data_IF_291634282628
#
_entry.id   IF_291634282628
#
_cell.length_a   1.000
_cell.length_b   1.000
_cell.length_c   1.000
_cell.angle_alpha   90.00
_cell.angle_beta   90.00
_cell.angle_gamma   90.00
#
_symmetry.space_group_name_H-M   'P 1'
#
loop_
_entity.id
_entity.type
_entity.pdbx_description
1 polymer ?
#
# COMPACT_ATOMS: atom_id res chain seq x y z
N UNK A 1 9.52 -39.61 -14.42
CA UNK A 1 9.76 -39.14 -16.04
C UNK A 1 9.36 -37.98 -15.60
N UNK A 2 10.09 -36.51 -15.84
CA UNK A 2 9.81 -35.60 -15.99
C UNK A 2 9.22 -34.86 -17.27
N UNK A 3 7.45 -35.13 -17.57
CA UNK A 3 6.66 -34.84 -19.25
C UNK A 3 7.36 -33.41 -19.84
N UNK A 4 7.83 -33.69 -20.53
CA UNK A 4 8.27 -32.37 -21.34
C UNK A 4 7.10 -31.47 -21.79
N UNK A 5 7.10 -30.13 -21.43
CA UNK A 5 6.75 -29.63 -22.14
C UNK A 5 5.85 -29.59 -23.12
N UNK A 6 6.42 -30.34 -24.21
CA UNK A 6 6.24 -30.60 -25.52
C UNK A 6 5.07 -31.43 -25.67
N UNK A 7 5.43 -32.49 -24.75
CA UNK A 7 4.59 -33.42 -24.76
C UNK A 7 3.20 -33.21 -23.51
N UNK A 8 3.14 -32.35 -23.31
CA UNK A 8 1.86 -31.83 -22.38
C UNK A 8 0.96 -31.14 -23.24
N UNK A 9 2.01 -30.57 -24.20
CA UNK A 9 1.18 -29.52 -25.37
C UNK A 9 0.27 -30.27 -25.99
N UNK A 10 0.91 -31.29 -26.69
CA UNK A 10 0.10 -32.55 -27.13
C UNK A 10 -0.80 -33.11 -26.77
N UNK A 11 -0.74 -34.05 -25.87
CA UNK A 11 -1.59 -34.22 -24.76
C UNK A 11 -2.74 -33.34 -24.13
N UNK A 12 -2.79 -32.01 -24.41
CA UNK A 12 -3.53 -31.05 -24.19
C UNK A 12 -4.04 -30.67 -25.45
N UNK A 13 -3.53 -31.15 -26.50
CA UNK A 13 -4.54 -31.10 -27.95
C UNK A 13 -5.58 -31.60 -28.56
N UNK A 14 -5.27 -32.74 -27.82
CA UNK A 14 -6.09 -33.96 -27.82
C UNK A 14 -6.93 -34.08 -27.39
N UNK A 15 -6.86 -33.59 -26.53
CA UNK A 15 -7.46 -33.70 -24.84
C UNK A 15 -8.90 -33.04 -24.92
N UNK A 16 -8.96 -31.44 -24.73
CA UNK A 16 -9.59 -30.61 -24.91
C UNK A 16 -10.24 -30.00 -25.68
N UNK A 17 -11.80 -30.12 -25.74
CA UNK A 17 -12.88 -29.69 -27.12
C UNK A 17 -12.33 -27.92 -26.98
N UNK A 18 -12.87 -27.50 -28.24
CA UNK A 18 -12.67 -26.24 -28.34
C UNK A 18 -13.06 -25.29 -27.58
N UNK A 19 -14.10 -25.39 -26.74
CA UNK A 19 -14.93 -24.81 -25.82
C UNK A 19 -14.01 -24.73 -24.28
N UNK A 20 -13.19 -26.21 -24.09
CA UNK A 20 -12.25 -26.08 -22.30
C UNK A 20 -11.27 -25.05 -23.37
N UNK A 21 -10.53 -24.75 -24.17
CA UNK A 21 -9.33 -24.23 -24.20
C UNK A 21 -9.46 -22.52 -23.94
N UNK A 22 -10.18 -21.82 -24.16
CA UNK A 22 -10.75 -20.38 -23.11
C UNK A 22 -10.77 -20.30 -21.58
N UNK A 23 -11.35 -21.38 -21.23
CA UNK A 23 -11.22 -21.06 -19.94
C UNK A 23 -9.84 -22.06 -19.20
N UNK A 24 -8.65 -22.79 -19.89
CA UNK A 24 -7.43 -23.53 -19.91
C UNK A 24 -6.73 -22.02 -19.79
N UNK A 25 -6.96 -21.65 -21.08
CA UNK A 25 -5.76 -20.55 -21.37
C UNK A 25 -6.17 -19.08 -19.77
N UNK A 26 -7.42 -18.76 -19.58
CA UNK A 26 -7.89 -18.21 -19.16
C UNK A 26 -7.14 -18.02 -17.36
N UNK A 27 -6.89 -19.16 -16.83
CA UNK A 27 -6.51 -19.82 -15.49
C UNK A 27 -4.91 -19.66 -15.63
N UNK A 28 -4.34 -19.80 -16.79
CA UNK A 28 -2.91 -19.94 -16.95
C UNK A 28 -2.54 -18.06 -17.17
N UNK A 29 -3.29 -17.75 -17.42
CA UNK A 29 -3.05 -15.77 -17.74
C UNK A 29 -3.55 -15.22 -16.43
N UNK A 30 -4.51 -15.94 -15.41
CA UNK A 30 -4.59 -15.21 -14.23
C UNK A 30 -3.82 -15.55 -12.82
N UNK A 31 -3.20 -16.79 -13.26
CA UNK A 31 -1.96 -16.95 -12.29
C UNK A 31 -0.32 -16.27 -12.86
N UNK A 32 -0.41 -16.15 -14.29
CA UNK A 32 0.84 -15.04 -14.27
C UNK A 32 0.57 -14.13 -14.02
N UNK A 33 -0.45 -13.25 -14.31
CA UNK A 33 -1.31 -12.08 -13.67
C UNK A 33 -0.94 -12.15 -12.07
N UNK A 34 -1.22 -12.86 -10.89
CA UNK A 34 -1.26 -12.83 -9.97
C UNK A 34 0.54 -12.84 -9.81
N UNK A 35 1.27 -13.93 -10.26
CA UNK A 35 2.66 -14.15 -10.38
C UNK A 35 3.32 -12.68 -10.26
N UNK A 36 2.91 -11.66 -10.95
CA UNK A 36 3.76 -10.22 -11.19
C UNK A 36 2.98 -9.21 -10.35
N UNK A 37 1.81 -9.38 -9.54
CA UNK A 37 1.24 -9.15 -8.99
C UNK A 37 1.86 -9.10 -7.59
N UNK A 38 2.16 -10.11 -6.69
CA UNK A 38 3.06 -10.19 -5.63
C UNK A 38 4.26 -10.70 -5.70
N UNK A 39 4.73 -10.59 -7.12
CA UNK A 39 6.00 -10.39 -7.25
C UNK A 39 6.21 -9.03 -7.40
N UNK A 40 6.40 -7.71 -7.31
CA UNK A 40 6.36 -6.70 -7.26
C UNK A 40 6.79 -6.15 -6.14
N UNK A 41 7.87 -5.62 -6.38
CA UNK A 41 8.85 -5.11 -5.06
C UNK A 41 8.66 -3.76 -4.63
N UNK A 42 7.52 -3.80 -3.74
CA UNK A 42 6.93 -2.67 -2.92
C UNK A 42 6.00 -3.49 -1.91
N UNK A 43 6.82 -2.65 -0.81
CA UNK A 43 6.44 -2.60 0.86
C UNK A 43 5.06 -1.96 1.70
N UNK A 44 4.37 -1.75 0.52
CA UNK A 44 2.94 -0.92 0.73
C UNK A 44 2.54 -1.65 1.90
N UNK A 45 2.26 -2.46 2.08
CA UNK A 45 1.45 -3.88 3.52
C UNK A 45 2.07 -3.73 4.35
N UNK A 46 3.47 -3.04 4.78
CA UNK A 46 4.10 -3.04 5.79
C UNK A 46 3.50 -1.89 6.67
N UNK A 47 3.57 -0.71 5.85
CA UNK A 47 2.73 0.57 6.45
C UNK A 47 1.57 1.44 6.36
N UNK A 48 0.81 0.36 6.04
CA UNK A 48 -0.54 0.67 5.95
C UNK A 48 -1.28 -0.57 6.13
N UNK A 49 -2.40 0.14 7.08
CA UNK A 49 -3.31 -0.62 8.30
C UNK A 49 -4.18 -1.38 6.64
N UNK A 50 -4.44 -3.04 7.16
CA UNK A 50 -5.77 -3.56 5.99
C UNK A 50 -6.62 -3.66 6.59
N UNK A 51 -7.51 -3.15 5.76
CA UNK A 51 -9.29 -3.17 5.98
C UNK A 51 -10.42 -4.12 5.01
N UNK A 52 -11.58 -4.40 5.52
CA UNK A 52 -12.07 -5.19 4.57
C UNK A 52 -13.78 -4.20 4.47
N UNK A 53 -13.73 -4.06 3.25
CA UNK A 53 -15.40 -3.41 3.01
C UNK A 53 -16.09 -4.30 2.36
N UNK A 54 -17.23 -3.95 3.05
CA UNK A 54 -18.13 -5.17 2.54
C UNK A 54 -19.38 -4.77 1.32
N UNK A 55 -19.13 -2.91 1.29
CA UNK A 55 -19.47 -2.82 -0.45
C UNK A 55 -19.59 -1.30 -0.73
N UNK A 56 -19.86 -0.64 -1.69
CA UNK A 56 -19.17 0.39 -2.20
C UNK A 56 -19.54 1.92 -1.62
N UNK A 57 -20.28 1.35 -0.30
CA UNK A 57 -20.91 2.62 0.33
C UNK A 57 -19.72 3.04 1.08
N UNK A 58 -20.00 4.27 1.92
CA UNK A 58 -19.20 5.12 2.81
C UNK A 58 -19.03 4.50 3.91
N UNK A 59 -17.77 3.59 4.22
CA UNK A 59 -17.52 3.02 5.65
C UNK A 59 -16.93 4.08 6.69
N UNK A 60 -17.90 4.46 7.46
CA UNK A 60 -17.28 5.16 8.74
C UNK A 60 -16.26 4.19 10.01
N UNK A 61 -15.20 4.82 9.79
CA UNK A 61 -14.27 4.68 11.12
C UNK A 61 -14.38 5.47 12.19
N UNK A 62 -14.83 5.01 13.15
CA UNK A 62 -14.74 6.05 14.44
C UNK A 62 -13.46 5.48 15.26
N UNK A 63 -13.43 6.83 15.61
CA UNK A 63 -11.67 6.91 16.61
C UNK A 63 -12.61 7.62 17.76
N UNK A 64 -12.72 6.68 19.22
CA UNK A 64 -13.06 7.18 20.38
C UNK A 64 -11.43 7.84 20.67
N UNK A 65 -11.10 9.12 21.94
CA UNK A 65 -10.71 9.54 22.36
C UNK A 65 -10.22 8.60 23.79
N UNK A 66 -8.99 8.50 24.28
CA UNK A 66 -8.33 8.32 25.54
C UNK A 66 -8.93 9.17 26.55
N UNK A 67 -9.27 8.05 27.21
CA UNK A 67 -9.48 8.32 28.64
C UNK A 67 -8.84 8.83 29.64
N UNK A 68 -9.66 10.30 30.55
CA UNK A 68 -8.66 10.99 31.22
C UNK A 68 -8.29 10.06 32.28
N UNK A 69 -7.49 10.58 32.82
CA UNK A 69 -6.63 10.42 34.21
C UNK A 69 -7.73 10.27 35.47
N UNK A 70 -7.85 8.84 36.22
CA UNK A 70 -8.59 8.54 37.07
C UNK A 70 -8.16 9.92 38.62
N UNK A 71 -9.53 9.97 39.23
CA UNK A 71 -9.53 11.26 40.20
C UNK A 71 -9.02 10.15 41.53
N UNK A 72 -8.22 10.62 42.45
CA UNK A 72 -8.60 10.14 43.61
C UNK A 72 -9.82 10.25 44.31
N UNK A 73 -10.20 8.99 45.14
CA UNK A 73 -11.51 9.26 45.29
C UNK A 73 -10.82 8.81 47.24
N UNK A 74 -11.84 9.79 47.93
CA UNK A 74 -11.84 9.93 49.22
C UNK A 74 -12.40 8.73 49.73
N UNK A 75 -12.72 8.60 51.01
CA UNK A 75 -13.41 7.74 51.72
C UNK A 75 -15.30 8.03 51.58
N UNK A 76 -15.94 7.54 51.29
CA UNK A 76 -17.35 8.24 50.56
C UNK A 76 -17.27 9.16 49.48
N UNK A 77 -16.33 9.65 49.10
CA UNK A 77 -16.62 10.35 47.70
C UNK A 77 -17.19 9.80 46.68
N UNK A 78 -18.00 10.90 45.92
CA UNK A 78 -17.99 10.20 44.89
C UNK A 78 -17.15 10.43 43.39
N UNK A 79 -17.58 9.71 42.81
CA UNK A 79 -17.12 9.53 41.28
C UNK A 79 -17.38 10.23 40.30
N UNK A 80 -16.64 10.67 39.72
CA UNK A 80 -16.87 11.84 38.66
C UNK A 80 -17.05 11.05 37.22
N UNK A 81 -17.98 11.52 36.05
CA UNK A 81 -18.11 10.82 34.98
C UNK A 81 -16.52 11.16 34.05
N UNK A 82 -16.14 10.18 33.63
CA UNK A 82 -14.90 10.52 32.47
C UNK A 82 -15.85 10.99 30.84
N UNK A 83 -15.55 12.18 30.39
CA UNK A 83 -15.88 12.37 29.31
C UNK A 83 -14.87 11.88 27.72
N UNK A 84 -15.65 11.42 26.87
CA UNK A 84 -15.17 11.37 25.91
C UNK A 84 -15.65 12.00 24.56
N UNK A 85 -14.59 11.99 23.62
CA UNK A 85 -15.06 12.75 22.08
C UNK A 85 -14.78 11.78 21.42
N UNK A 86 -15.97 11.95 20.19
CA UNK A 86 -15.38 10.81 19.10
C UNK A 86 -15.22 11.67 17.62
N UNK A 87 -14.27 10.87 16.80
CA UNK A 87 -13.80 11.51 15.69
C UNK A 87 -14.29 10.11 14.44
N UNK A 88 -14.40 10.52 13.25
CA UNK A 88 -14.40 9.83 12.28
C UNK A 88 -13.50 10.05 10.87
N UNK A 89 -13.15 9.10 10.35
CA UNK A 89 -12.88 9.40 8.69
C UNK A 89 -13.49 8.10 7.90
N UNK A 90 -13.71 7.94 6.79
CA UNK A 90 -14.51 7.72 5.87
C UNK A 90 -13.91 6.90 4.83
N UNK A 91 -13.90 6.15 4.47
CA UNK A 91 -13.32 5.02 3.63
C UNK A 91 -14.05 4.42 2.26
N UNK A 92 -14.14 4.47 1.34
CA UNK A 92 -15.07 4.13 0.04
C UNK A 92 -14.29 3.48 -1.12
N UNK A 93 -14.76 2.06 -1.65
CA UNK A 93 -14.15 1.23 -2.06
C UNK A 93 -13.94 2.37 -3.83
N UNK A 94 -13.31 1.68 -4.63
CA UNK A 94 -13.41 1.72 -5.94
C UNK A 94 -12.64 1.30 -7.11
N UNK A 95 -13.84 0.98 -7.99
CA UNK A 95 -13.20 0.30 -9.31
C UNK A 95 -12.47 0.48 -10.10
N UNK A 96 -11.04 -0.15 -10.29
CA UNK A 96 -10.44 0.54 -11.02
C UNK A 96 -9.76 -0.50 -11.66
N UNK A 97 -9.98 -0.44 -12.80
CA UNK A 97 -9.41 -1.24 -14.23
C UNK A 97 -9.63 -1.35 -15.63
N UNK A 98 -8.93 -1.92 -16.72
CA UNK A 98 -8.82 -1.94 -17.89
C UNK A 98 -9.40 -2.98 -18.91
N UNK A 99 -9.58 -2.69 -19.73
CA UNK A 99 -9.57 -3.52 -21.03
C UNK A 99 -8.80 -3.95 -21.89
N UNK A 100 -8.74 -4.77 -22.65
CA UNK A 100 -7.77 -5.37 -24.22
C UNK A 100 -8.38 -6.38 -24.81
N UNK A 101 -8.41 -6.34 -25.87
CA UNK A 101 -8.47 -7.29 -26.83
C UNK A 101 -7.32 -8.41 -27.17
N UNK A 102 -7.93 -9.42 -28.09
CA UNK A 102 -6.95 -9.86 -28.98
C UNK A 102 -7.34 -10.42 -29.87
N UNK A 103 -7.32 -10.31 -31.51
CA UNK A 103 -7.46 -10.39 -32.64
C UNK A 103 -7.41 -11.55 -32.92
N UNK A 104 -8.41 -12.42 -33.40
CA UNK A 104 -8.60 -14.31 -33.72
C UNK A 104 -7.09 -14.25 -34.84
N UNK A 105 -6.64 -13.31 -35.52
CA UNK A 105 -5.69 -13.36 -36.46
C UNK A 105 -4.41 -13.92 -35.65
N UNK A 106 -4.14 -12.81 -34.72
CA UNK A 106 -2.45 -13.04 -33.40
C UNK A 106 -3.08 -14.36 -33.16
N UNK A 107 -3.73 -14.80 -32.47
CA UNK A 107 -4.25 -16.30 -31.49
C UNK A 107 -3.56 -17.45 -32.86
N UNK A 108 -4.41 -17.49 -33.84
CA UNK A 108 -4.55 -18.62 -34.84
C UNK A 108 -2.69 -18.30 -35.35
N UNK A 109 -2.16 -17.04 -35.74
CA UNK A 109 -0.96 -17.20 -36.04
C UNK A 109 0.50 -17.45 -34.62
N UNK A 110 -0.21 -17.66 -33.42
CA UNK A 110 0.13 -18.40 -31.99
C UNK A 110 1.30 -17.60 -31.79
N UNK A 111 1.06 -16.08 -31.58
CA UNK A 111 1.59 -15.28 -30.92
C UNK A 111 1.55 -15.29 -29.87
N UNK A 112 1.58 -16.67 -29.02
CA UNK A 112 1.39 -16.82 -27.80
C UNK A 112 2.20 -16.19 -26.88
N UNK A 113 3.30 -15.76 -27.13
CA UNK A 113 4.32 -15.20 -25.80
C UNK A 113 4.03 -13.94 -25.86
N UNK A 114 3.26 -12.82 -26.79
CA UNK A 114 2.77 -11.72 -26.56
C UNK A 114 1.41 -11.39 -25.48
N UNK A 115 0.77 -12.68 -26.27
CA UNK A 115 -0.92 -12.88 -25.71
C UNK A 115 -0.30 -13.14 -24.10
N UNK A 116 0.73 -13.92 -23.50
CA UNK A 116 0.68 -14.33 -22.10
C UNK A 116 1.73 -13.42 -21.43
N UNK A 117 2.05 -12.27 -22.00
CA UNK A 117 2.82 -11.02 -21.61
C UNK A 117 2.00 -9.99 -20.75
N UNK A 118 0.64 -9.38 -22.13
CA UNK A 118 -0.05 -8.80 -20.94
C UNK A 118 -0.97 -9.39 -20.33
N UNK A 119 -1.29 -10.58 -19.48
CA UNK A 119 -1.78 -10.66 -17.94
C UNK A 119 -0.40 -9.73 -17.30
N UNK A 120 1.18 -10.12 -17.42
CA UNK A 120 2.10 -10.16 -16.80
C UNK A 120 1.93 -8.56 -16.21
N UNK A 121 1.74 -7.64 -17.39
CA UNK A 121 1.97 -6.26 -17.38
C UNK A 121 0.81 -5.44 -16.64
N UNK A 122 -0.25 -6.31 -16.72
CA UNK A 122 -2.04 -5.65 -16.19
C UNK A 122 -1.16 -6.18 -14.03
N UNK A 123 -0.70 -7.10 -14.27
CA UNK A 123 -0.62 -7.79 -12.91
C UNK A 123 0.65 -6.59 -12.20
N UNK A 124 1.58 -5.93 -12.45
CA UNK A 124 2.42 -5.01 -12.26
C UNK A 124 1.73 -3.47 -12.15
N UNK A 125 1.07 -3.49 -13.26
CA UNK A 125 -0.04 -2.29 -13.22
C UNK A 125 -0.77 -2.09 -12.14
N UNK A 126 -1.22 -2.84 -11.69
CA UNK A 126 -2.28 -3.10 -10.77
C UNK A 126 -2.14 -2.71 -8.93
N UNK A 127 -0.50 -2.87 -8.71
CA UNK A 127 0.59 -2.92 -8.24
C UNK A 127 0.70 -1.16 -7.85
N UNK A 128 1.41 -0.73 -9.15
CA UNK A 128 1.81 0.73 -9.40
C UNK A 128 0.66 1.17 -9.18
N UNK A 129 -0.56 1.04 -9.33
CA UNK A 129 -1.68 2.14 -9.53
C UNK A 129 -2.05 2.43 -7.88
N UNK A 130 -2.11 0.74 -7.42
CA UNK A 130 -2.31 1.29 -5.61
C UNK A 130 -1.17 1.74 -5.20
N UNK A 131 0.16 1.86 -5.21
CA UNK A 131 1.06 2.56 -4.12
C UNK A 131 1.15 3.74 -4.57
N UNK A 132 1.23 4.18 -5.87
CA UNK A 132 1.15 5.73 -6.79
C UNK A 132 -0.25 6.25 -5.92
N UNK A 133 -1.61 5.87 -5.63
CA UNK A 133 -2.65 6.33 -4.90
C UNK A 133 -2.21 6.33 -3.56
N UNK A 134 -1.46 5.43 -2.88
CA UNK A 134 -1.19 6.08 -1.27
C UNK A 134 -0.28 6.45 -0.81
N UNK A 135 0.66 6.87 -1.91
CA UNK A 135 1.92 7.91 -1.92
C UNK A 135 1.27 9.12 -2.52
N UNK A 136 0.26 9.16 -3.23
CA UNK A 136 -0.33 10.02 -3.39
C UNK A 136 -1.38 11.09 -2.43
N UNK A 137 -1.84 10.30 -1.79
CA UNK A 137 -2.49 11.12 -0.11
C UNK A 137 -1.84 11.87 0.43
N UNK A 138 -0.09 11.61 0.62
CA UNK A 138 0.86 12.33 1.29
C UNK A 138 1.30 13.07 0.57
N UNK A 139 1.83 13.02 -0.81
CA UNK A 139 2.00 13.69 -1.78
C UNK A 139 0.78 15.32 -1.55
N UNK A 140 -0.31 14.69 -1.84
CA UNK A 140 -1.07 15.97 -1.29
C UNK A 140 -1.83 16.52 -0.24
N UNK A 141 -0.91 15.68 0.71
CA UNK A 141 -1.26 16.35 2.02
C UNK A 141 -2.58 16.26 2.26
N UNK A 142 -3.13 15.32 2.25
CA UNK A 142 -4.38 14.79 2.29
C UNK A 142 -4.52 15.60 3.61
N UNK A 143 -6.24 15.44 3.89
CA UNK A 143 -6.98 15.62 5.03
C UNK A 143 -6.95 14.60 6.12
N UNK A 144 -6.26 14.73 7.53
CA UNK A 144 -6.69 13.20 8.25
C UNK A 144 -8.04 13.43 8.71
N UNK A 145 -8.20 12.75 9.92
CA UNK A 145 -9.47 12.54 10.95
C UNK A 145 -10.17 13.79 11.50
N UNK A 146 -9.39 15.02 12.07
CA UNK A 146 -9.77 16.02 12.09
C UNK A 146 -9.89 17.19 11.48
N UNK A 147 -9.50 16.57 10.13
CA UNK A 147 -10.27 17.27 8.92
C UNK A 147 -9.38 18.59 8.49
N UNK A 148 -7.59 18.26 9.21
CA UNK A 148 -6.77 19.19 8.63
C UNK A 148 -5.47 18.52 7.78
N UNK A 149 -4.82 18.90 7.54
CA UNK A 149 -4.26 18.11 6.79
C UNK A 149 -2.60 17.87 7.31
N UNK A 150 -2.57 16.20 6.94
CA UNK A 150 -1.69 15.27 7.62
C UNK A 150 -0.03 16.19 8.27
N UNK A 151 0.22 17.06 7.38
CA UNK A 151 1.55 17.95 7.35
C UNK A 151 1.57 19.49 7.54
N UNK A 152 -0.05 19.54 8.09
CA UNK A 152 -0.55 21.00 8.78
C UNK A 152 0.75 21.53 9.73
N UNK A 153 0.48 23.11 9.61
CA UNK A 153 1.06 23.52 10.76
C UNK A 153 0.51 23.36 12.27
N UNK A 154 1.06 22.87 13.34
CA UNK A 154 0.83 22.27 14.49
C UNK A 154 1.14 23.43 15.39
N UNK A 155 1.36 22.43 16.73
CA UNK A 155 2.36 23.22 17.83
C UNK A 155 3.71 22.20 18.00
N UNK A 156 4.52 22.67 18.59
CA UNK A 156 5.89 22.18 18.17
C UNK A 156 5.88 20.65 18.66
N UNK A 157 5.19 20.30 19.41
CA UNK A 157 4.95 18.70 20.24
C UNK A 157 3.56 18.17 19.12
N UNK A 158 2.71 18.63 18.51
CA UNK A 158 1.78 17.69 17.45
C UNK A 158 2.45 18.34 15.98
N UNK A 159 3.29 18.98 15.21
CA UNK A 159 3.71 18.54 14.06
C UNK A 159 4.04 17.07 13.56
N UNK A 160 3.96 17.20 12.21
CA UNK A 160 4.06 15.94 11.87
C UNK A 160 5.44 16.17 10.83
N UNK A 161 6.34 17.16 10.85
CA UNK A 161 7.40 17.17 10.38
C UNK A 161 8.15 18.29 10.95
N UNK A 162 9.65 17.93 10.11
CA UNK A 162 10.63 18.45 10.69
C UNK A 162 10.99 19.66 9.72
N UNK A 163 11.70 20.77 9.79
CA UNK A 163 12.09 21.79 9.15
C UNK A 163 12.70 20.73 8.08
N UNK A 164 12.59 21.41 6.89
CA UNK A 164 13.22 20.32 5.37
C UNK A 164 14.64 20.19 5.77
N UNK A 165 15.15 18.98 6.16
CA UNK A 165 16.49 18.64 6.52
C UNK A 165 16.53 17.21 5.45
N UNK A 166 17.02 17.15 4.71
CA UNK A 166 17.82 16.18 3.80
C UNK A 166 18.22 14.83 4.69
N UNK A 167 17.99 13.96 4.72
CA UNK A 167 18.30 12.37 5.04
C UNK A 167 19.91 12.66 4.51
N UNK A 168 20.87 12.85 5.30
CA UNK A 168 22.40 12.60 4.94
C UNK A 168 23.04 11.97 6.20
N UNK A 169 24.21 11.22 5.50
CA UNK A 169 24.72 10.41 6.73
C UNK A 169 25.98 11.16 7.65
N UNK A 170 25.04 12.19 8.55
CA UNK A 170 26.08 13.02 9.23
C UNK A 170 25.14 13.32 10.61
N UNK A 171 25.96 13.92 11.60
CA UNK A 171 24.99 14.27 12.37
C UNK A 171 23.68 15.33 12.26
N UNK A 172 23.26 15.79 11.73
CA UNK A 172 22.16 16.34 11.24
C UNK A 172 21.18 15.77 10.82
N UNK A 173 21.43 14.51 10.13
CA UNK A 173 20.47 13.61 9.55
C UNK A 173 19.80 12.49 10.58
N UNK A 174 20.56 12.36 11.59
CA UNK A 174 20.29 11.27 12.90
C UNK A 174 19.28 12.47 13.86
N UNK A 175 20.01 13.52 13.85
CA UNK A 175 19.25 14.87 14.64
C UNK A 175 17.61 14.80 14.28
N UNK A 176 17.64 14.79 12.80
CA UNK A 176 16.44 14.93 12.06
C UNK A 176 15.35 13.48 12.21
N UNK A 177 16.23 12.22 12.48
CA UNK A 177 15.14 11.20 12.71
C UNK A 177 14.26 11.16 13.91
N UNK A 178 15.67 11.21 14.97
CA UNK A 178 15.55 11.35 16.50
C UNK A 178 14.68 12.77 17.07
N UNK A 179 14.19 13.64 16.05
CA UNK A 179 13.32 14.72 16.36
C UNK A 179 11.81 14.35 16.08
N UNK A 180 12.07 13.38 14.63
CA UNK A 180 10.34 12.39 14.20
C UNK A 180 10.50 11.42 15.10
N UNK A 181 11.09 10.59 15.66
CA UNK A 181 10.54 9.63 16.35
C UNK A 181 10.23 10.37 18.16
N UNK A 182 10.83 11.26 18.64
CA UNK A 182 10.40 12.29 19.89
C UNK A 182 9.34 12.96 19.07
N UNK A 183 8.96 13.11 18.04
CA UNK A 183 7.33 13.78 17.90
C UNK A 183 6.20 12.84 17.81
N UNK A 184 6.24 11.85 17.55
CA UNK A 184 5.47 11.07 17.54
C UNK A 184 5.22 9.76 19.14
N UNK A 185 6.61 10.34 19.59
CA UNK A 185 6.42 9.57 20.80
C UNK A 185 5.73 10.98 22.03
N UNK A 186 6.02 11.85 21.58
CA UNK A 186 4.68 13.20 22.43
C UNK A 186 3.60 13.71 21.82
N UNK A 187 3.68 12.76 20.61
CA UNK A 187 1.91 12.90 20.41
C UNK A 187 0.82 12.89 21.72
N UNK A 188 -0.20 14.09 21.83
CA UNK A 188 -1.23 13.37 22.90
C UNK A 188 -2.55 13.38 21.90
N UNK A 189 -3.79 13.07 22.49
CA UNK A 189 -4.83 12.47 22.41
C UNK A 189 -5.53 14.25 22.00
N UNK A 190 -6.11 15.11 20.86
CA UNK A 190 -6.71 16.21 20.99
C UNK A 190 -7.57 16.64 22.31
N UNK A 191 -8.37 15.77 22.40
CA UNK A 191 -9.37 15.79 23.25
C UNK A 191 -9.27 15.52 24.73
N UNK A 192 -8.54 14.74 25.02
CA UNK A 192 -7.74 14.44 26.77
C UNK A 192 -7.11 15.47 26.69
N UNK A 193 -5.71 15.13 26.24
CA UNK A 193 -4.41 16.14 25.80
C UNK A 193 -3.36 15.05 26.89
N UNK A 194 -4.28 13.62 26.68
CA UNK A 194 -3.38 12.34 27.20
C UNK A 194 -2.19 12.06 26.31
N UNK A 195 -1.53 11.45 26.83
CA UNK A 195 0.10 10.55 26.03
C UNK A 195 -0.72 9.69 25.44
N UNK A 196 -0.78 9.32 24.30
CA UNK A 196 -0.96 8.34 23.35
C UNK A 196 0.08 6.91 23.26
N UNK A 197 1.09 7.51 23.61
CA UNK A 197 2.15 6.38 24.21
C UNK A 197 2.53 5.66 22.77
N UNK A 198 2.39 6.26 21.64
CA UNK A 198 2.89 5.96 20.20
C UNK A 198 4.36 5.48 19.85
N UNK A 199 4.69 4.26 19.50
CA UNK A 199 6.16 3.85 19.22
C UNK A 199 6.28 4.02 18.02
N UNK A 200 7.70 4.40 17.52
CA UNK A 200 7.87 4.50 16.25
C UNK A 200 8.75 3.62 15.51
N UNK A 201 8.51 3.14 14.70
CA UNK A 201 8.61 1.76 14.11
C UNK A 201 9.63 1.71 12.73
N UNK A 202 8.69 2.42 11.79
CA UNK A 202 9.28 2.30 10.25
C UNK A 202 9.95 3.35 9.63
N UNK A 203 11.01 3.22 8.72
CA UNK A 203 11.67 4.57 8.18
C UNK A 203 11.58 4.26 6.88
N UNK A 204 10.41 4.96 6.38
CA UNK A 204 10.25 4.85 4.98
C UNK A 204 11.13 6.04 4.39
N UNK A 205 11.62 5.33 2.84
CA UNK A 205 12.21 5.90 2.40
C UNK A 205 12.32 5.66 1.10
N UNK A 206 12.82 6.71 -0.49
CA UNK A 206 12.88 5.89 -2.08
C UNK A 206 13.95 5.47 -1.84
N UNK A 207 13.94 4.90 -3.21
CA UNK A 207 15.73 3.88 -3.28
C UNK A 207 16.48 4.46 -3.51
N UNK A 208 16.54 5.91 -3.65
CA UNK A 208 17.93 7.42 -3.61
C UNK A 208 18.60 7.02 -1.98
N UNK A 209 17.64 7.54 -1.21
CA UNK A 209 17.73 7.38 0.22
C UNK A 209 17.82 6.06 1.23
N UNK A 210 17.51 5.08 0.67
CA UNK A 210 17.54 3.52 1.10
C UNK A 210 19.42 3.68 1.64
N UNK A 211 20.32 3.52 1.12
CA UNK A 211 21.24 3.11 1.28
C UNK A 211 21.87 4.00 2.48
N UNK A 212 21.26 5.09 2.39
CA UNK A 212 21.82 6.39 3.55
C UNK A 212 20.71 5.91 4.58
N UNK A 213 19.95 5.39 4.42
CA UNK A 213 18.90 5.17 5.75
C UNK A 213 19.07 3.65 6.39
N UNK A 214 19.61 3.03 5.44
CA UNK A 214 20.50 1.56 5.78
C UNK A 214 21.78 1.94 6.45
N UNK A 215 22.70 2.45 6.36
CA UNK A 215 23.85 3.36 6.84
C UNK A 215 23.54 3.64 8.35
N UNK A 216 22.43 4.44 8.62
CA UNK A 216 22.12 5.13 9.69
C UNK A 216 21.49 4.29 10.65
N UNK A 217 20.80 3.51 10.50
CA UNK A 217 20.17 2.52 11.04
C UNK A 217 21.36 1.16 11.36
N UNK A 218 21.88 0.68 11.32
CA UNK A 218 22.81 -0.34 10.92
C UNK A 218 23.97 0.30 11.44
N UNK A 219 23.95 1.33 11.63
CA UNK A 219 25.79 1.58 12.29
C UNK A 219 25.09 1.56 13.84
N UNK A 220 26.17 0.51 14.45
CA UNK A 220 26.55 0.36 16.04
C UNK A 220 26.96 1.59 16.79
N UNK A 221 27.85 2.75 16.09
CA UNK A 221 28.14 3.58 16.40
C UNK A 221 28.49 4.89 16.05
N UNK A 222 28.01 6.15 15.76
CA UNK A 222 28.73 7.06 15.07
C UNK A 222 30.29 8.06 15.49
N UNK A 223 30.76 7.79 14.61
CA UNK A 223 32.10 8.44 14.73
C UNK A 223 32.21 10.19 14.20
N UNK A 224 32.24 10.91 15.33
CA UNK A 224 32.62 11.99 14.87
C UNK A 224 33.41 12.45 14.04
N UNK A 225 33.28 13.47 12.92
CA UNK A 225 34.34 13.78 12.46
C UNK A 225 35.58 14.14 13.12
N UNK A 226 36.00 14.29 14.23
CA UNK A 226 36.89 14.65 14.58
C UNK A 226 37.67 13.42 15.15
N UNK A 227 38.78 13.49 15.11
CA UNK A 227 40.14 12.12 15.01
C UNK A 227 40.38 11.42 16.57
N UNK A 228 39.48 12.34 17.65
CA UNK A 228 39.43 11.76 19.12
C UNK A 228 38.44 11.51 19.87
N UNK A 229 37.13 11.58 19.22
CA UNK A 229 35.61 11.63 20.12
C UNK A 229 35.42 10.08 19.78
N UNK A 230 35.34 9.34 21.40
CA UNK A 230 34.24 7.92 21.59
C UNK A 230 33.03 8.24 20.83
N UNK A 231 33.15 7.03 20.42
CA UNK A 231 31.63 6.90 19.45
C UNK A 231 30.55 7.03 20.16
N UNK A 232 29.29 7.75 19.55
CA UNK A 232 28.28 7.58 20.00
C UNK A 232 27.33 6.99 20.10
N UNK A 233 26.11 5.68 21.05
CA UNK A 233 25.15 4.80 20.49
C UNK A 233 24.33 5.40 19.35
N UNK A 234 24.02 4.67 19.06
CA UNK A 234 22.88 4.91 18.01
C UNK A 234 21.59 4.64 18.35
N UNK A 235 20.92 5.73 18.82
CA UNK A 235 19.55 5.77 18.92
C UNK A 235 18.32 5.15 18.43
N UNK A 236 18.93 5.28 16.85
CA UNK A 236 17.81 5.03 15.86
C UNK A 236 17.76 3.84 15.60
N UNK A 237 19.07 3.14 16.21
CA UNK A 237 18.47 1.04 15.22
C UNK A 237 17.42 0.39 16.10
N UNK A 238 16.42 0.90 16.44
CA UNK A 238 15.03 0.41 16.51
C UNK A 238 14.22 0.41 15.47
N UNK A 239 14.68 1.34 14.28
CA UNK A 239 13.62 1.46 13.23
C UNK A 239 14.03 0.51 12.30
N UNK A 240 12.77 0.08 11.81
CA UNK A 240 13.24 -0.89 10.12
C UNK A 240 13.22 0.30 8.92
N UNK A 241 14.31 -0.11 8.43
CA UNK A 241 14.19 0.65 6.93
C UNK A 241 13.26 0.13 6.17
N UNK A 242 12.22 0.64 5.22
CA UNK A 242 11.85 0.28 4.45
C UNK A 242 11.64 1.38 3.34
N UNK A 243 11.90 0.48 1.72
CA UNK A 243 12.28 1.14 0.56
C UNK A 243 11.33 0.75 -0.20
N UNK A 244 10.80 1.52 -0.81
CA UNK A 244 9.69 1.76 -2.00
C UNK A 244 9.84 2.54 -3.22
N UNK A 245 10.61 2.03 -4.21
CA UNK A 245 10.47 2.49 -5.19
C UNK A 245 9.96 3.75 -6.30
N UNK A 246 8.44 3.65 -5.65
CA UNK A 246 7.56 4.43 -6.00
C UNK A 246 7.35 5.91 -5.65
N UNK A 247 8.35 6.21 -4.47
CA UNK A 247 8.47 6.89 -3.61
C UNK A 247 9.30 8.40 -4.58
N UNK A 248 10.51 8.06 -4.88
CA UNK A 248 11.11 8.90 -5.94
C UNK A 248 10.40 8.85 -7.44
N UNK A 249 9.53 8.57 -7.46
CA UNK A 249 8.54 8.80 -8.92
C UNK A 249 7.06 9.88 -8.51
N UNK A 250 6.86 10.15 -7.11
CA UNK A 250 5.45 10.29 -6.65
C UNK A 250 5.44 11.44 -6.00
N UNK A 251 6.40 11.27 -5.06
CA UNK A 251 6.66 12.28 -4.27
C UNK A 251 8.39 13.12 -4.15
N UNK A 252 9.21 13.19 -4.00
CA UNK A 252 10.90 13.54 -4.64
C UNK A 252 12.02 12.39 -4.22
N UNK A 253 13.22 12.78 -4.55
CA UNK A 253 14.18 11.54 -4.64
C UNK A 253 14.51 11.55 -2.61
N UNK A 254 14.56 12.94 -2.28
CA UNK A 254 15.08 13.85 -0.73
C UNK A 254 14.06 13.25 -0.14
N UNK A 255 12.83 12.60 -0.42
CA UNK A 255 11.53 12.75 0.75
C UNK A 255 12.09 11.59 1.63
N UNK A 256 11.00 11.51 3.01
CA UNK A 256 11.52 10.19 3.91
C UNK A 256 10.48 10.79 5.14
N UNK A 257 10.03 9.41 5.80
CA UNK A 257 8.99 9.56 7.19
C UNK A 257 9.49 8.75 7.73
N UNK A 258 9.20 9.21 9.13
CA UNK A 258 8.84 8.01 10.43
C UNK A 258 7.72 7.49 10.45
N UNK A 259 7.26 7.16 10.37
CA UNK A 259 6.25 6.13 10.75
C UNK A 259 5.89 5.19 12.03
N UNK A 260 4.57 5.01 12.93
CA UNK A 260 4.49 4.46 13.87
C UNK A 260 4.06 2.79 13.82
N UNK A 261 3.81 1.73 14.37
CA UNK A 261 2.78 0.83 13.50
C UNK A 261 1.97 0.95 13.36
N UNK A 262 1.34 0.74 12.16
CA UNK A 262 0.10 0.61 11.90
C UNK A 262 -1.23 0.23 12.82
N UNK A 263 -0.90 -1.15 13.64
CA UNK A 263 -1.63 -1.43 14.51
C UNK A 263 -2.02 -0.87 15.76
N UNK A 264 -0.91 0.24 16.22
CA UNK A 264 -1.24 1.26 17.25
C UNK A 264 -2.56 2.15 16.85
N UNK A 265 -1.20 2.84 15.48
CA UNK A 265 -1.99 4.65 14.77
C UNK A 265 -1.95 3.97 13.53
N UNK A 266 -3.06 3.56 13.00
CA UNK A 266 -3.29 3.40 11.43
C UNK A 266 -3.19 5.15 10.58
N UNK A 267 -2.28 5.31 10.45
CA UNK A 267 -1.71 6.48 9.35
C UNK A 267 -2.45 6.20 7.94
N UNK A 268 -2.16 4.99 7.38
CA UNK A 268 -3.06 4.93 5.95
C UNK A 268 -4.07 3.94 6.64
N UNK A 269 -4.84 3.34 5.56
CA UNK A 269 -6.00 2.17 5.28
C UNK A 269 -6.22 2.10 4.39
N UNK A 270 -5.63 0.65 3.93
CA UNK A 270 -6.01 0.31 2.30
C UNK A 270 -7.05 -0.74 3.07
N UNK A 271 -8.40 -0.36 2.35
CA UNK A 271 -9.53 -1.03 2.28
C UNK A 271 -10.01 -2.18 1.01
N UNK A 272 -10.12 -3.53 1.19
CA UNK A 272 -10.28 -4.10 -0.13
C UNK A 272 -12.18 -4.89 -0.02
N UNK A 273 -12.94 -4.89 -1.22
CA UNK A 273 -13.64 -5.40 -1.24
C UNK A 273 -14.04 -6.80 -1.08
N UNK A 274 -14.84 -6.89 -0.16
CA UNK A 274 -15.13 -8.70 0.73
C UNK A 274 -13.71 -9.36 0.94
N UNK A 275 -12.73 -8.67 1.27
CA UNK A 275 -11.41 -8.79 1.90
C UNK A 275 -10.51 -9.40 0.44
N UNK A 276 -10.79 -9.22 -0.87
CA UNK A 276 -10.25 -9.51 -2.01
C UNK A 276 -8.89 -8.47 -1.96
N UNK A 277 -8.15 -8.67 -2.21
CA UNK A 277 -6.70 -8.25 -2.06
C UNK A 277 -6.11 -8.26 -3.56
N UNK A 278 -6.56 -9.32 -4.19
CA UNK A 278 -6.09 -10.28 -6.05
C UNK A 278 -7.10 -9.06 -6.62
N UNK A 279 -6.26 -8.83 -7.65
CA UNK A 279 -7.09 -7.95 -8.80
C UNK A 279 -7.92 -9.32 -9.67
N UNK A 280 -8.93 -9.25 -10.32
CA UNK A 280 -9.80 -10.34 -11.14
C UNK A 280 -9.25 -10.25 -12.65
N UNK A 281 -9.12 -10.90 -13.19
CA UNK A 281 -9.16 -11.21 -14.74
C UNK A 281 -10.02 -11.69 -15.29
N UNK A 282 -11.05 -11.09 -16.28
CA UNK A 282 -12.58 -12.31 -17.03
C UNK A 282 -12.35 -11.93 -18.23
N UNK A 283 -13.00 -12.48 -18.34
CA UNK A 283 -13.14 -12.90 -19.82
C UNK A 283 -13.93 -12.69 -20.80
N UNK A 284 -14.61 -11.98 -21.96
CA UNK A 284 -16.10 -11.82 -22.53
C UNK A 284 -16.35 -13.40 -23.02
N UNK A 285 -17.78 -13.31 -22.76
CA UNK A 285 -18.12 -14.49 -23.19
C UNK A 285 -18.56 -14.67 -24.67
N UNK A 286 -18.71 -15.42 -25.57
CA UNK A 286 -18.88 -16.08 -26.71
C UNK A 286 -20.26 -15.31 -27.23
N UNK A 287 -20.30 -14.36 -27.96
CA UNK A 287 -21.33 -13.67 -28.25
C UNK A 287 -21.91 -14.25 -29.99
N UNK A 288 -21.11 -15.46 -30.32
CA UNK A 288 -21.99 -16.06 -31.48
C UNK A 288 -21.83 -17.55 -31.26
N UNK A 289 -23.26 -18.05 -32.49
CA UNK A 289 -23.73 -19.40 -31.64
C UNK A 289 -23.88 -19.58 -33.68
N UNK A 290 -23.20 -21.28 -34.06
CA UNK A 290 -23.24 -21.77 -35.10
C UNK A 290 -25.03 -22.31 -35.52
N UNK A 291 -25.41 -21.54 -36.50
CA UNK A 291 -26.57 -22.45 -37.03
C UNK A 291 -26.97 -23.76 -37.76
N UNK A 292 -25.42 -24.39 -37.83
CA UNK A 292 -25.82 -25.47 -37.99
C UNK A 292 -25.51 -26.36 -37.29
N UNK A 293 -25.56 -26.08 -36.04
CA UNK A 293 -25.44 -26.66 -34.51
C UNK A 293 -24.38 -27.17 -34.12
N UNK A 294 -23.39 -26.51 -33.40
CA UNK A 294 -21.64 -26.61 -32.88
C UNK A 294 -21.89 -25.68 -31.85
N UNK A 295 -20.47 -25.64 -31.69
CA UNK A 295 -19.76 -25.18 -30.30
C UNK A 295 -20.08 -23.90 -30.41
N UNK A 296 -20.58 -22.87 -29.28
CA UNK A 296 -20.57 -21.39 -29.52
C UNK A 296 -19.06 -20.76 -30.24
N UNK A 297 -18.78 -19.58 -30.71
CA UNK A 297 -17.82 -19.08 -31.53
C UNK A 297 -17.18 -17.93 -29.94
N UNK A 298 -16.09 -18.75 -29.45
CA UNK A 298 -15.39 -17.50 -28.73
C UNK A 298 -15.24 -16.39 -29.16
N UNK A 299 -15.54 -15.95 -30.17
CA UNK A 299 -15.08 -14.12 -30.96
C UNK A 299 -16.35 -13.37 -30.89
N UNK A 300 -15.60 -12.21 -30.56
CA UNK A 300 -16.85 -11.14 -30.55
C UNK A 300 -17.57 -10.98 -31.75
N UNK A 301 -18.44 -10.49 -32.02
CA UNK A 301 -19.38 -10.24 -33.16
C UNK A 301 -19.00 -9.52 -34.49
N UNK A 302 -18.50 -8.32 -33.90
CA UNK A 302 -18.11 -7.58 -34.85
C UNK A 302 -16.72 -7.26 -35.46
N UNK A 303 -15.93 -7.84 -34.57
CA UNK A 303 -14.25 -7.69 -35.03
C UNK A 303 -13.54 -8.97 -34.72
N UNK A 304 -13.85 -9.68 -34.23
CA UNK A 304 -13.33 -11.62 -34.14
C UNK A 304 -12.49 -11.02 -33.12
N UNK A 305 -12.83 -10.43 -32.38
CA UNK A 305 -11.70 -9.96 -31.59
C UNK A 305 -12.38 -11.12 -29.78
N UNK A 306 -11.24 -10.99 -28.39
CA UNK A 306 -11.78 -11.83 -27.44
C UNK A 306 -11.41 -10.58 -26.65
N UNK A 307 -12.54 -10.09 -25.70
CA UNK A 307 -12.35 -9.04 -24.83
C UNK A 307 -11.61 -9.80 -23.34
N UNK A 308 -10.58 -9.07 -22.58
CA UNK A 308 -10.18 -9.75 -21.57
C UNK A 308 -10.41 -8.02 -20.82
N UNK A 309 -10.90 -7.97 -19.29
CA UNK A 309 -10.91 -7.19 -18.22
C UNK A 309 -9.96 -7.42 -16.58
N UNK A 310 -9.35 -6.49 -15.97
CA UNK A 310 -8.62 -6.51 -15.59
C UNK A 310 -9.60 -5.56 -14.42
N UNK A 311 -10.07 -5.94 -13.42
CA UNK A 311 -10.70 -5.24 -12.32
C UNK A 311 -10.11 -5.52 -10.97
N UNK A 312 -9.74 -4.44 -10.53
CA UNK A 312 -9.59 -4.33 -8.81
C UNK A 312 -10.35 -3.44 -7.98
N UNK A 313 -10.63 -3.52 -6.75
CA UNK A 313 -12.35 -3.53 -6.04
C UNK A 313 -11.08 -2.87 -4.63
N UNK A 314 -10.81 -1.47 -4.31
CA UNK A 314 -10.26 -0.70 -3.46
C UNK A 314 -10.28 0.50 -2.88
N UNK A 315 -9.77 0.72 -1.56
CA UNK A 315 -9.90 2.04 -1.09
C UNK A 315 -8.77 2.25 -0.42
N UNK A 316 -8.09 3.61 -0.77
CA UNK A 316 -6.91 4.08 0.49
C UNK A 316 -7.22 5.56 0.92
N UNK A 317 -7.34 5.78 2.04
CA UNK A 317 -7.53 6.72 3.09
C UNK A 317 -6.75 6.94 3.67
N UNK A 318 -6.63 8.11 4.62
CA UNK A 318 -5.64 8.48 5.44
C UNK A 318 -6.43 8.66 7.04
N UNK A 319 -6.10 8.06 7.78
CA UNK A 319 -6.43 7.91 8.76
C UNK A 319 -6.23 8.79 10.48
N UNK A 320 -5.23 8.39 10.92
CA UNK A 320 -4.59 8.98 11.82
C UNK A 320 -3.46 10.07 11.44
N UNK A 321 -2.97 11.27 11.98
CA UNK A 321 -1.75 11.99 11.26
C UNK A 321 -0.82 12.19 12.57
N UNK A 322 -0.64 11.62 13.81
CA UNK A 322 0.06 11.16 14.83
C UNK A 322 0.97 10.20 14.80
N UNK A 323 0.77 9.00 13.90
CA UNK A 323 2.06 7.90 13.48
C UNK A 323 2.42 8.41 12.50
N UNK A 324 2.61 9.90 11.80
CA UNK A 324 3.66 9.93 10.89
C UNK A 324 4.49 11.18 11.44
N UNK A 325 5.77 11.41 11.08
CA UNK A 325 6.57 12.23 11.07
C UNK A 325 7.29 12.72 9.26
N UNK A 326 7.43 13.52 8.73
CA UNK A 326 8.94 13.55 7.78
C UNK A 326 9.68 14.83 8.02
N UNK A 327 11.01 14.50 6.92
CA UNK A 327 12.08 15.01 7.13
C UNK A 327 11.93 16.39 5.98
N UNK A 328 12.04 16.05 4.86
CA UNK A 328 11.94 16.60 3.91
C UNK A 328 10.41 16.81 3.18
N UNK A 329 10.03 18.15 2.20
CA UNK A 329 9.42 18.50 1.01
C UNK A 329 10.11 18.00 0.26
#
# INVERSE_FOLDING_TARGET
>A
MRKSLLGMYHDLKESASTSDFPYLLGNTMYKKLLGRFNGFPSPWRQYTMLGDLADFKAHDRIILSEAPDLDEIEENGNYKEAKFSDAKYSIQAKTFGKTFSVGRTAIINDDLHGIMQMPQMFGRATVRTMVKRILGLLSGNANAYDGSAIFALRTATTRNYTANVSLANTAAGMAAISACMQRIRSQVEPSSGELMGLTPKYLLTGTTLAPVAQQLIKSAQILPVSTNGGGTYNVIGTLTPIEDPLIDIVLSSSWWAVLADPQDCPVIEVGFLNGKAEPDLLVSKAEMVSMAGGSEDPYGYEFDDIHYKVRHDWAAQLGYYQGICRGSS
#
